data_IF_719816324126
#
_entry.id   IF_719816324126
#
_cell.length_a   1.000
_cell.length_b   1.000
_cell.length_c   1.000
_cell.angle_alpha   90.00
_cell.angle_beta   90.00
_cell.angle_gamma   90.00
#
_symmetry.space_group_name_H-M   'P 1'
#
loop_
_entity.id
_entity.type
_entity.pdbx_description
1 polymer ?
#
# COMPACT_ATOMS: atom_id res chain seq x y z
N UNK A 1 35.77 11.27 -48.37
CA UNK A 1 36.22 10.90 -46.87
C UNK A 1 36.03 11.60 -45.61
N UNK A 2 36.21 12.96 -45.76
CA UNK A 2 36.07 14.14 -44.75
C UNK A 2 35.17 14.23 -43.86
N UNK A 3 33.86 14.17 -45.49
CA UNK A 3 32.18 14.65 -44.69
C UNK A 3 31.58 13.65 -43.83
N UNK A 4 31.77 12.26 -44.26
CA UNK A 4 31.53 11.38 -43.51
C UNK A 4 31.69 10.81 -41.99
N UNK A 5 32.89 11.46 -42.11
CA UNK A 5 33.72 11.13 -40.62
C UNK A 5 32.67 12.10 -39.17
N UNK A 6 32.85 13.46 -40.31
CA UNK A 6 32.55 14.80 -39.45
C UNK A 6 31.07 14.33 -38.88
N UNK A 7 30.17 13.86 -40.24
CA UNK A 7 28.50 13.42 -39.71
C UNK A 7 28.84 12.32 -38.30
N UNK A 8 29.62 11.06 -38.55
CA UNK A 8 29.48 10.12 -37.56
C UNK A 8 29.68 10.71 -36.22
N UNK A 9 30.88 11.69 -36.60
CA UNK A 9 31.34 12.31 -34.94
C UNK A 9 30.54 13.08 -34.46
N UNK A 10 29.16 13.47 -34.86
CA UNK A 10 27.96 14.52 -34.94
C UNK A 10 26.81 13.47 -34.43
N UNK A 11 27.20 12.46 -34.58
CA UNK A 11 25.93 10.91 -34.41
C UNK A 11 26.48 10.79 -33.39
N UNK A 12 27.79 10.53 -33.14
CA UNK A 12 28.18 10.22 -32.01
C UNK A 12 27.82 10.43 -30.51
N UNK A 13 28.11 11.98 -31.02
CA UNK A 13 28.06 13.00 -30.06
C UNK A 13 26.60 12.90 -29.49
N UNK A 14 26.02 13.22 -30.29
CA UNK A 14 24.00 13.27 -29.90
C UNK A 14 24.01 11.84 -29.25
N UNK A 15 24.38 10.58 -29.15
CA UNK A 15 24.10 9.53 -28.60
C UNK A 15 24.16 9.41 -27.15
N UNK A 16 25.16 10.66 -26.46
CA UNK A 16 25.98 10.26 -25.25
C UNK A 16 25.42 11.15 -24.20
N UNK A 17 23.88 11.73 -24.73
CA UNK A 17 22.95 12.44 -23.60
C UNK A 17 22.02 12.39 -22.70
N UNK A 18 21.51 11.14 -23.13
CA UNK A 18 19.99 10.39 -21.70
C UNK A 18 21.03 10.11 -21.24
N UNK A 19 21.71 10.79 -20.02
CA UNK A 19 22.18 10.78 -18.97
C UNK A 19 20.79 10.25 -18.17
N UNK A 20 20.22 8.71 -17.95
CA UNK A 20 19.09 8.90 -17.32
C UNK A 20 19.74 8.67 -15.64
N UNK A 21 19.47 9.95 -15.30
CA UNK A 21 20.36 10.14 -13.77
C UNK A 21 19.87 9.39 -12.66
N UNK A 22 20.06 7.62 -12.04
CA UNK A 22 19.89 7.10 -11.44
C UNK A 22 20.10 7.97 -10.00
N UNK A 23 18.48 8.88 -10.45
CA UNK A 23 18.37 9.69 -8.99
C UNK A 23 18.33 8.73 -7.78
N UNK A 24 19.10 8.87 -6.78
CA UNK A 24 19.94 8.15 -5.34
C UNK A 24 18.37 8.19 -4.32
N UNK A 25 17.90 7.34 -4.21
CA UNK A 25 16.81 6.83 -3.72
C UNK A 25 16.64 7.91 -2.01
N UNK A 26 16.39 8.75 -1.77
CA UNK A 26 16.42 9.59 -0.68
C UNK A 26 15.19 9.16 0.32
N UNK A 27 15.24 8.79 1.64
CA UNK A 27 14.24 8.82 2.82
C UNK A 27 14.11 9.65 3.16
N UNK A 28 12.90 9.98 3.78
CA UNK A 28 12.18 11.51 4.62
C UNK A 28 13.15 11.65 6.08
N UNK A 29 13.70 12.35 6.26
CA UNK A 29 14.19 12.62 8.03
C UNK A 29 12.74 13.42 8.42
N UNK A 30 13.30 14.29 9.60
CA UNK A 30 12.30 14.97 10.37
C UNK A 30 11.23 16.10 9.57
N UNK A 31 11.83 16.25 8.07
CA UNK A 31 11.28 17.18 7.25
C UNK A 31 11.53 16.65 5.57
N UNK A 32 10.36 16.27 4.88
CA UNK A 32 10.77 15.95 3.70
C UNK A 32 11.20 17.00 2.60
N UNK A 33 12.28 16.71 1.83
CA UNK A 33 12.75 17.10 0.97
C UNK A 33 11.60 17.43 -0.13
N UNK A 34 11.20 18.80 -0.95
CA UNK A 34 10.57 19.20 -1.97
C UNK A 34 11.30 19.31 -3.18
N UNK A 35 10.43 18.87 -4.51
CA UNK A 35 11.41 19.87 -5.47
C UNK A 35 10.91 21.48 -5.73
N UNK A 36 11.88 22.06 -6.23
CA UNK A 36 11.17 23.17 -6.57
C UNK A 36 10.47 23.36 -7.72
N UNK A 37 10.13 22.67 -9.07
CA UNK A 37 9.16 22.16 -9.70
C UNK A 37 8.58 20.98 -9.84
N UNK A 38 7.37 21.05 -10.21
CA UNK A 38 7.09 19.88 -10.53
C UNK A 38 7.43 18.83 -11.79
N UNK A 39 8.49 19.79 -12.27
CA UNK A 39 8.51 19.79 -14.20
C UNK A 39 10.10 18.25 -13.86
N UNK A 40 10.59 19.14 -12.42
CA UNK A 40 11.76 18.54 -12.35
C UNK A 40 12.07 17.39 -11.47
N UNK A 41 10.41 16.90 -11.17
CA UNK A 41 10.17 15.38 -10.69
C UNK A 41 10.21 14.60 -12.04
N UNK A 42 9.49 15.32 -13.47
CA UNK A 42 9.37 14.68 -14.56
C UNK A 42 7.94 14.93 -15.09
N UNK A 43 7.34 15.82 -14.19
CA UNK A 43 5.76 15.85 -14.88
C UNK A 43 6.07 16.90 -15.96
N UNK A 44 5.30 16.36 -17.21
CA UNK A 44 4.84 17.31 -18.07
C UNK A 44 3.63 18.25 -17.70
N UNK A 45 3.84 19.79 -18.18
CA UNK A 45 2.30 21.07 -18.16
C UNK A 45 0.99 20.18 -17.92
N UNK A 46 0.87 19.39 -19.55
CA UNK A 46 -0.38 19.31 -20.04
C UNK A 46 -0.87 18.13 -19.02
N UNK A 47 0.00 16.85 -18.62
CA UNK A 47 -0.21 16.21 -17.65
C UNK A 47 -0.85 16.48 -16.18
N UNK A 48 -0.31 17.72 -15.33
CA UNK A 48 -0.16 18.55 -14.31
C UNK A 48 -1.85 19.20 -14.70
N UNK A 49 -1.97 19.91 -15.51
CA UNK A 49 -2.84 20.76 -15.56
C UNK A 49 -4.43 19.55 -15.54
N UNK A 50 -4.14 18.30 -16.59
CA UNK A 50 -5.25 17.11 -16.28
C UNK A 50 -5.35 16.70 -14.85
N UNK A 51 -4.15 16.57 -14.34
CA UNK A 51 -4.46 15.96 -12.77
C UNK A 51 -5.39 16.88 -12.14
N UNK A 52 -5.43 18.11 -12.25
CA UNK A 52 -5.80 19.40 -11.67
C UNK A 52 -7.06 19.00 -11.89
N UNK A 53 -7.44 19.17 -13.21
CA UNK A 53 -8.88 19.15 -13.49
C UNK A 53 -9.99 17.98 -12.61
N UNK A 54 -9.08 16.86 -12.48
CA UNK A 54 -9.16 15.34 -11.77
C UNK A 54 -9.67 15.43 -10.54
N UNK A 55 -8.26 16.24 -10.05
CA UNK A 55 -8.76 16.52 -8.46
C UNK A 55 -10.07 16.97 -7.97
N UNK A 56 -9.88 18.57 -8.69
CA UNK A 56 -11.39 19.46 -8.53
C UNK A 56 -12.97 18.62 -9.12
N UNK A 57 -12.88 17.77 -10.04
CA UNK A 57 -14.32 17.07 -10.43
C UNK A 57 -14.33 15.93 -9.41
N UNK A 58 -12.84 15.64 -8.69
CA UNK A 58 -13.64 14.43 -7.66
C UNK A 58 -13.75 15.37 -6.18
N UNK A 59 -13.97 16.64 -6.01
CA UNK A 59 -13.66 17.46 -5.13
C UNK A 59 -12.93 16.28 -4.20
N UNK A 60 -11.61 16.43 -4.15
CA UNK A 60 -10.12 15.83 -3.63
C UNK A 60 -10.37 16.26 -2.18
N UNK A 61 -9.93 16.00 -1.41
CA UNK A 61 -9.80 16.85 -0.36
C UNK A 61 -7.92 17.14 -0.20
N UNK A 62 -6.85 16.37 -0.90
CA UNK A 62 -5.41 16.12 -0.79
C UNK A 62 -5.19 15.24 -1.76
N UNK A 63 -4.36 15.73 -2.48
CA UNK A 63 -3.18 14.48 -2.79
C UNK A 63 -1.72 14.84 -2.57
N UNK A 64 -0.91 13.84 -2.13
CA UNK A 64 0.46 14.13 -2.09
C UNK A 64 1.24 12.62 -3.44
N UNK A 65 2.52 13.69 -3.83
CA UNK A 65 3.15 12.92 -4.59
C UNK A 65 4.40 13.06 -4.12
N UNK A 66 4.82 11.65 -4.54
CA UNK A 66 6.37 11.38 -3.62
C UNK A 66 7.24 10.77 -5.34
N UNK A 67 7.84 11.27 -5.71
CA UNK A 67 9.33 10.70 -6.11
C UNK A 67 10.46 10.59 -6.05
N UNK A 68 11.40 9.84 -5.75
CA UNK A 68 12.72 9.62 -5.49
C UNK A 68 12.39 9.82 -3.75
N UNK A 69 11.83 9.75 -3.28
CA UNK A 69 11.33 10.05 -1.80
C UNK A 69 12.09 12.07 -1.09
N UNK A 70 11.41 12.87 -2.37
CA UNK A 70 11.00 13.63 -2.67
C UNK A 70 9.35 14.40 -2.61
N UNK A 71 9.27 15.18 -2.02
CA UNK A 71 7.47 15.70 -2.40
C UNK A 71 7.64 16.67 -3.63
N UNK A 72 7.04 15.85 -4.45
CA UNK A 72 6.82 16.74 -6.39
C UNK A 72 5.48 17.17 -6.07
N UNK A 73 4.03 16.80 -5.63
CA UNK A 73 2.90 17.46 -5.12
C UNK A 73 2.75 17.28 -4.06
N UNK A 74 1.99 18.54 -3.76
CA UNK A 74 1.94 18.73 -2.45
C UNK A 74 0.46 20.12 -2.06
N UNK A 75 -0.90 18.95 -3.03
CA UNK A 75 -2.06 19.85 -3.21
C UNK A 75 -3.18 19.89 -1.40
N UNK A 76 -4.45 20.86 -1.82
CA UNK A 76 -4.98 20.66 -0.78
C UNK A 76 -4.45 20.41 1.17
N UNK A 77 -5.54 19.78 1.75
CA UNK A 77 -5.19 19.53 3.11
C UNK A 77 -4.74 18.48 3.61
N UNK A 78 -3.31 18.70 3.11
CA UNK A 78 -2.01 17.23 3.08
C UNK A 78 -1.67 17.00 4.69
N UNK A 79 -1.94 18.15 5.10
CA UNK A 79 -1.27 18.52 6.91
C UNK A 79 -2.56 18.07 7.97
N UNK A 80 -3.76 17.86 7.61
CA UNK A 80 -5.05 17.35 8.34
C UNK A 80 -5.31 16.07 8.65
N UNK A 81 -5.73 15.58 9.21
CA UNK A 81 -5.55 14.33 9.83
C UNK A 81 -7.10 13.33 9.21
N UNK A 82 -6.88 12.56 8.66
CA UNK A 82 -8.06 11.85 7.56
C UNK A 82 -8.12 10.28 8.21
N UNK A 83 -9.21 9.83 8.32
CA UNK A 83 -9.51 8.69 8.73
C UNK A 83 -9.05 7.50 7.76
N UNK A 84 -8.32 6.96 7.78
CA UNK A 84 -7.36 6.24 6.85
C UNK A 84 -8.22 5.03 6.45
N UNK A 85 -9.32 4.43 7.42
CA UNK A 85 -10.06 3.23 6.83
C UNK A 85 -9.19 1.44 6.54
N UNK A 86 -9.30 1.35 5.20
CA UNK A 86 -8.89 0.02 5.55
C UNK A 86 -7.41 0.63 4.78
N UNK A 87 -7.26 1.61 4.58
CA UNK A 87 -5.44 1.57 4.29
C UNK A 87 -4.75 1.61 5.67
N UNK A 88 -5.49 1.45 6.70
CA UNK A 88 -4.62 1.24 7.89
C UNK A 88 -3.73 -0.27 7.90
N UNK A 89 -4.55 -1.46 7.38
CA UNK A 89 -4.24 -2.35 6.90
C UNK A 89 -2.76 -2.94 7.09
N UNK A 90 -2.73 -1.55 5.36
CA UNK A 90 -1.05 -1.89 4.79
C UNK A 90 -0.28 -1.75 6.23
N UNK A 91 -0.12 -0.16 6.76
CA UNK A 91 0.51 -0.04 7.96
C UNK A 91 1.16 -1.39 8.99
N UNK A 92 -0.51 -1.59 9.78
CA UNK A 92 -0.56 -2.67 10.33
C UNK A 92 0.65 -4.10 10.25
N UNK A 93 0.32 -4.38 8.52
CA UNK A 93 0.99 -5.15 7.37
C UNK A 93 2.80 -4.97 7.56
N UNK A 94 2.82 -3.66 7.52
CA UNK A 94 4.57 -3.17 7.89
C UNK A 94 5.07 -2.97 9.23
N UNK A 95 4.43 -2.75 10.30
CA UNK A 95 4.57 -2.93 11.88
C UNK A 95 5.35 -4.61 11.91
N UNK A 96 3.68 -5.87 10.91
CA UNK A 96 4.13 -7.14 11.65
C UNK A 96 5.61 -7.57 10.77
N UNK A 97 5.92 -6.99 9.57
CA UNK A 97 6.96 -6.96 8.45
C UNK A 97 8.24 -6.65 9.42
N UNK A 98 8.67 -5.49 10.23
CA UNK A 98 9.79 -5.26 11.05
C UNK A 98 9.52 -6.24 12.23
N UNK A 99 8.50 -6.97 12.89
CA UNK A 99 8.81 -7.88 13.66
C UNK A 99 9.43 -9.14 13.39
N UNK A 100 8.57 -9.34 12.18
CA UNK A 100 8.97 -10.69 11.70
C UNK A 100 10.80 -10.49 11.20
N UNK A 101 11.38 -9.61 10.49
CA UNK A 101 12.69 -9.45 10.30
C UNK A 101 13.39 -9.42 11.30
N UNK A 102 12.91 -8.90 12.55
CA UNK A 102 13.49 -9.40 13.60
C UNK A 102 13.67 -10.68 14.58
N UNK A 103 12.53 -11.53 13.94
CA UNK A 103 12.94 -12.92 14.27
C UNK A 103 11.93 -12.95 15.87
N UNK A 104 11.17 -11.71 16.19
CA UNK A 104 10.02 -11.64 16.85
C UNK A 104 8.87 -12.72 16.88
N UNK A 105 8.26 -12.28 15.19
CA UNK A 105 7.09 -12.99 14.96
C UNK A 105 7.53 -14.23 13.93
N UNK A 106 6.98 -15.32 14.28
CA UNK A 106 7.43 -16.36 12.80
C UNK A 106 6.10 -15.94 12.02
N UNK A 107 6.26 -15.71 11.18
CA UNK A 107 5.05 -15.68 9.91
C UNK A 107 4.31 -16.78 9.94
N UNK A 108 4.84 -18.31 10.28
CA UNK A 108 4.28 -19.49 9.40
C UNK A 108 3.65 -20.32 11.31
N UNK A 109 4.07 -19.36 12.28
CA UNK A 109 3.33 -19.84 13.36
C UNK A 109 1.45 -19.72 12.99
N UNK A 110 1.14 -20.81 13.53
CA UNK A 110 -0.80 -20.88 13.38
C UNK A 110 -1.18 -19.95 14.32
N UNK A 111 -2.35 -19.29 14.26
CA UNK A 111 -3.22 -18.47 15.50
C UNK A 111 -3.47 -19.82 16.09
N UNK A 112 -3.69 -21.40 16.42
CA UNK A 112 -3.50 -22.38 17.78
C UNK A 112 -2.12 -22.13 18.17
N UNK A 113 -0.86 -22.14 17.93
CA UNK A 113 0.16 -21.88 18.24
C UNK A 113 0.25 -20.69 19.18
N UNK A 114 0.06 -19.69 18.70
CA UNK A 114 0.30 -18.38 19.31
C UNK A 114 -0.99 -18.37 20.29
N UNK A 115 -2.13 -19.09 20.64
CA UNK A 115 -2.85 -18.80 21.42
C UNK A 115 -3.91 -17.69 21.03
N UNK A 116 -4.40 -17.45 19.51
CA UNK A 116 -4.83 -16.35 19.63
C UNK A 116 -6.18 -16.42 19.21
N UNK A 117 -7.64 -16.51 19.70
CA UNK A 117 -8.72 -16.71 19.54
C UNK A 117 -9.86 -15.34 18.93
N UNK A 118 -10.76 -15.28 18.64
CA UNK A 118 -11.69 -14.14 18.09
C UNK A 118 -12.54 -14.42 19.47
N UNK A 119 -13.79 -13.41 19.31
CA UNK A 119 -14.67 -12.93 20.15
C UNK A 119 -15.59 -13.70 19.94
N UNK A 120 -15.65 -14.04 18.38
CA UNK A 120 -16.61 -15.34 17.94
C UNK A 120 -15.76 -16.44 18.00
N UNK A 121 -15.72 -17.13 18.83
CA UNK A 121 -14.65 -18.27 18.64
C UNK A 121 -14.35 -19.29 17.36
N UNK A 122 -12.96 -18.82 17.42
CA UNK A 122 -12.25 -19.69 15.65
C UNK A 122 -12.80 -21.37 16.00
N UNK A 123 -13.05 -22.06 14.68
CA UNK A 123 -13.00 -23.08 14.63
C UNK A 123 -11.74 -23.65 14.33
N UNK A 124 -11.46 -24.82 15.02
CA UNK A 124 -10.26 -25.83 14.70
C UNK A 124 -9.40 -25.92 13.67
N UNK A 125 -10.42 -26.05 11.96
CA UNK A 125 -9.70 -25.40 10.94
C UNK A 125 -9.54 -24.03 10.76
N UNK A 126 -9.73 -22.84 11.04
CA UNK A 126 -9.85 -21.64 11.28
C UNK A 126 -8.20 -21.52 12.25
N UNK A 127 -8.11 -22.21 13.29
CA UNK A 127 -6.89 -22.35 14.10
C UNK A 127 -5.48 -22.35 13.32
N UNK A 128 -5.58 -22.69 12.44
CA UNK A 128 -4.58 -23.42 11.74
C UNK A 128 -4.42 -22.44 10.47
N UNK A 129 -4.72 -21.42 10.48
CA UNK A 129 -4.26 -20.22 9.65
C UNK A 129 -3.04 -19.75 10.02
N UNK A 130 -2.29 -19.53 9.10
CA UNK A 130 -1.06 -18.63 10.31
C UNK A 130 -1.07 -17.18 9.82
N UNK A 131 0.38 -16.54 10.39
CA UNK A 131 0.07 -15.39 10.38
C UNK A 131 0.37 -15.14 8.89
N UNK A 132 0.81 -15.36 7.70
CA UNK A 132 1.28 -15.37 6.97
C UNK A 132 -0.14 -14.83 6.04
N UNK A 133 -1.06 -16.17 6.15
CA UNK A 133 -2.75 -16.06 5.63
C UNK A 133 -3.44 -15.01 5.71
N UNK A 134 -3.08 -14.63 7.48
CA UNK A 134 -3.90 -13.37 7.52
C UNK A 134 -3.31 -12.42 6.77
N UNK A 135 -1.84 -11.68 6.64
CA UNK A 135 -1.39 -10.98 5.60
C UNK A 135 -1.99 -10.81 4.36
N UNK A 136 -1.90 -12.43 3.81
CA UNK A 136 -1.75 -12.39 2.37
C UNK A 136 -3.47 -12.67 1.90
N UNK A 137 -4.36 -12.11 3.13
CA UNK A 137 -5.79 -12.16 2.83
C UNK A 137 -6.36 -13.61 2.25
N UNK A 138 -5.76 -14.39 3.18
CA UNK A 138 -6.30 -16.11 2.44
C UNK A 138 -6.02 -16.88 3.56
N UNK A 139 -6.43 -16.21 4.88
CA UNK A 139 -6.98 -17.39 6.30
C UNK A 139 -7.91 -17.74 6.06
N UNK A 140 -9.26 -17.87 5.48
CA UNK A 140 -10.62 -18.69 5.44
C UNK A 140 -11.34 -18.00 6.71
N UNK A 141 -10.74 -16.92 7.24
CA UNK A 141 -11.57 -16.48 8.65
C UNK A 141 -12.52 -15.60 8.22
N UNK A 142 -13.77 -15.53 8.01
CA UNK A 142 -14.98 -14.55 7.33
C UNK A 142 -15.84 -14.97 8.58
N UNK A 143 -15.67 -13.19 9.37
CA UNK A 143 -16.50 -13.04 11.00
C UNK A 143 -17.11 -12.00 10.10
N UNK A 144 -18.26 -11.31 11.02
CA UNK A 144 -19.16 -10.24 10.55
C UNK A 144 -18.65 -9.07 11.29
N UNK A 145 -18.38 -8.19 11.19
CA UNK A 145 -17.55 -6.87 11.33
C UNK A 145 -18.32 -5.71 12.17
N UNK A 146 -17.72 -4.79 12.49
CA UNK A 146 -18.51 -3.20 13.09
C UNK A 146 -19.20 -2.71 11.61
N UNK A 147 -18.40 -2.74 10.79
CA UNK A 147 -18.89 -2.05 9.50
C UNK A 147 -19.62 -2.71 7.99
N UNK A 148 -19.72 -4.57 8.80
CA UNK A 148 -20.24 -5.39 7.98
C UNK A 148 -21.64 -4.71 7.49
N UNK A 149 -21.92 -4.79 6.36
CA UNK A 149 -23.18 -4.33 5.91
C UNK A 149 -23.97 -5.98 5.79
N UNK A 150 -25.46 -5.86 6.39
CA UNK A 150 -25.94 -7.07 5.95
C UNK A 150 -25.83 -7.90 4.83
N UNK A 151 -26.04 -7.92 3.71
CA UNK A 151 -25.22 -7.97 2.43
C UNK A 151 -24.12 -8.82 2.65
N UNK A 152 -23.29 -8.40 3.02
CA UNK A 152 -21.97 -8.69 3.34
C UNK A 152 -21.90 -10.39 3.94
N UNK A 153 -22.47 -9.84 5.26
CA UNK A 153 -22.91 -10.92 6.02
C UNK A 153 -23.62 -11.69 5.68
N UNK A 154 -24.84 -12.19 4.83
CA UNK A 154 -25.71 -12.96 4.32
C UNK A 154 -24.84 -13.71 2.85
N UNK A 155 -23.72 -13.26 2.54
CA UNK A 155 -22.46 -13.63 1.66
C UNK A 155 -21.32 -13.94 2.18
N UNK A 156 -21.26 -14.36 3.37
CA UNK A 156 -20.13 -14.79 4.43
C UNK A 156 -19.98 -16.43 3.57
N UNK A 157 -18.57 -16.86 3.33
CA UNK A 157 -18.28 -18.43 2.78
C UNK A 157 -18.99 -19.12 3.80
N UNK A 158 -18.81 -20.54 4.11
CA UNK A 158 -19.52 -21.34 5.47
C UNK A 158 -17.73 -21.55 6.18
N UNK A 159 -18.09 -21.19 7.56
CA UNK A 159 -17.15 -21.38 8.16
C UNK A 159 -16.23 -22.55 8.13
N UNK A 160 -15.24 -22.41 7.96
CA UNK A 160 -14.00 -23.65 7.97
C UNK A 160 -13.72 -23.83 6.08
N UNK A 161 -14.77 -23.03 5.43
CA UNK A 161 -14.67 -23.21 4.05
C UNK A 161 -14.11 -21.79 2.69
N UNK A 162 -13.28 -21.36 2.43
CA UNK A 162 -11.90 -22.34 2.04
C UNK A 162 -10.88 -22.39 3.44
N UNK A 163 -10.18 -23.72 3.23
CA UNK A 163 -9.70 -23.65 4.34
C UNK A 163 -8.40 -22.52 4.67
N UNK A 164 -7.23 -22.34 5.12
CA UNK A 164 -6.15 -21.70 5.54
C UNK A 164 -5.47 -21.33 4.06
N UNK A 165 -5.15 -20.78 3.27
CA UNK A 165 -4.03 -20.97 2.64
C UNK A 165 -4.77 -20.66 0.86
N UNK A 166 -5.75 -21.44 0.80
CA UNK A 166 -6.16 -21.89 -0.45
C UNK A 166 -6.97 -20.99 -1.31
N UNK A 167 -7.35 -19.90 -0.77
CA UNK A 167 -7.82 -18.55 -1.50
C UNK A 167 -8.11 -17.65 -1.18
N UNK A 168 -7.20 -16.26 -1.67
CA UNK A 168 -7.65 -15.39 -1.29
C UNK A 168 -9.21 -14.57 -1.32
N UNK A 169 -9.26 -13.78 -0.27
CA UNK A 169 -10.69 -13.03 0.21
C UNK A 169 -10.73 -12.31 0.56
N UNK A 170 -11.15 -11.02 0.97
CA UNK A 170 -11.50 -10.08 1.91
C UNK A 170 -12.02 -10.39 2.94
N UNK A 171 -11.03 -10.21 3.94
CA UNK A 171 -11.12 -10.47 5.51
C UNK A 171 -10.83 -9.10 6.05
N UNK A 172 -11.07 -9.21 7.35
CA UNK A 172 -10.88 -8.18 8.45
C UNK A 172 -9.72 -8.69 9.26
N UNK A 173 -8.65 -7.92 8.92
CA UNK A 173 -7.35 -8.23 9.35
C UNK A 173 -7.37 -8.42 10.67
N UNK A 174 -8.55 -8.26 11.57
CA UNK A 174 -8.10 -7.67 12.82
C UNK A 174 -9.18 -8.31 13.90
N UNK A 175 -8.48 -9.17 15.31
CA UNK A 175 -9.38 -9.36 15.90
C UNK A 175 -10.78 -8.64 16.30
N UNK A 176 -12.25 -8.53 16.28
CA UNK A 176 -13.06 -7.64 16.56
C UNK A 176 -12.67 -7.08 17.72
N UNK A 177 -12.64 -5.70 18.28
CA UNK A 177 -13.51 -5.00 19.09
C UNK A 177 -14.75 -5.35 19.62
N UNK A 178 -15.41 -5.41 20.53
CA UNK A 178 -16.67 -5.47 20.68
C UNK A 178 -17.71 -4.02 20.05
N UNK A 179 -18.74 -4.15 19.57
CA UNK A 179 -19.25 -2.68 19.09
C UNK A 179 -19.91 -2.31 20.44
N UNK A 180 -19.32 -1.64 20.59
CA UNK A 180 -19.35 -0.45 21.65
C UNK A 180 -19.86 0.73 21.16
N UNK A 181 -21.13 1.08 21.21
CA UNK A 181 -21.87 1.99 20.52
C UNK A 181 -21.16 3.36 20.34
N UNK A 182 -21.11 4.22 19.88
CA UNK A 182 -20.81 5.66 19.47
C UNK A 182 -22.24 5.92 19.63
#
# INVERSE_FOLDING_TARGET
MKVYTRILLLLLLAGILVKGSAQKMVFPDKQWLKYAQEVDAGFSQAGLDSLHRQFDRLGSAALLVVVDGKVAIDWGETSRRFMLTSARKSLMSAMIGIYASKGKINLNSTLAELGIDDVQALTESEKQARVIDLLAARSGIYLPSAYSLKSMIENLPARGSPVPGEKMGVQQLGLQYPCQHF
#
